data_IF_095748825507
#
_entry.id   IF_095748825507
#
_cell.length_a   1.000
_cell.length_b   1.000
_cell.length_c   1.000
_cell.angle_alpha   90.00
_cell.angle_beta   90.00
_cell.angle_gamma   90.00
#
_symmetry.space_group_name_H-M   'P 1'
#
loop_
_entity.id
_entity.type
_entity.pdbx_description
1 polymer ?
#
# COMPACT_ATOMS: atom_id res chain seq x y z
N UNK A 1 -11.48 -3.15 -11.36
CA UNK A 1 -12.21 -1.95 -10.44
C UNK A 1 -11.49 -1.58 -9.19
N UNK A 2 -10.83 -0.53 -8.54
CA UNK A 2 -10.67 -0.06 -7.24
C UNK A 2 -10.35 -0.48 -6.41
N UNK A 3 -11.74 -1.13 -6.09
CA UNK A 3 -11.82 -2.25 -5.07
C UNK A 3 -12.76 -3.47 -5.31
N UNK A 4 -12.17 -4.64 -5.20
CA UNK A 4 -12.55 -5.92 -5.21
C UNK A 4 -13.09 -6.14 -4.12
N UNK A 5 -12.50 -6.14 -2.96
CA UNK A 5 -12.70 -6.86 -1.68
C UNK A 5 -13.02 -5.45 -0.57
N UNK A 6 -12.49 -4.58 -0.43
CA UNK A 6 -12.61 -3.50 0.87
C UNK A 6 -13.25 -2.24 0.32
N UNK A 7 -13.95 -2.05 -0.33
CA UNK A 7 -14.94 -1.03 -0.78
C UNK A 7 -15.03 0.48 0.11
N UNK A 8 -14.36 1.56 -0.20
CA UNK A 8 -14.78 2.79 0.64
C UNK A 8 -15.72 2.45 1.80
N UNK A 9 -15.23 2.77 2.98
CA UNK A 9 -16.89 2.82 4.44
C UNK A 9 -16.45 4.23 5.05
N UNK A 10 -17.12 5.07 5.04
CA UNK A 10 -17.04 6.35 6.25
C UNK A 10 -18.21 6.88 6.61
N UNK A 11 -17.97 6.92 7.81
CA UNK A 11 -19.25 7.65 9.06
C UNK A 11 -18.56 9.01 9.47
N UNK A 12 -19.43 9.86 8.90
CA UNK A 12 -19.08 11.00 9.91
C UNK A 12 -19.69 11.28 11.00
N UNK A 13 -18.54 11.82 12.02
CA UNK A 13 -18.98 11.70 13.18
C UNK A 13 -19.65 12.89 13.86
N UNK A 14 -20.21 13.76 12.78
CA UNK A 14 -20.73 14.77 13.24
C UNK A 14 -20.21 15.67 14.09
N UNK A 15 -19.03 15.85 14.33
CA UNK A 15 -17.89 16.21 15.54
C UNK A 15 -16.91 17.23 14.95
N UNK A 16 -16.53 16.81 13.31
CA UNK A 16 -15.64 17.33 12.32
C UNK A 16 -14.77 16.11 12.42
N UNK A 17 -15.05 14.89 12.62
CA UNK A 17 -14.16 13.67 12.29
C UNK A 17 -14.69 12.85 11.15
N UNK A 18 -14.43 11.86 10.66
CA UNK A 18 -14.86 10.95 10.00
C UNK A 18 -14.11 9.58 10.60
N UNK A 19 -14.78 8.46 10.26
CA UNK A 19 -14.38 7.39 10.65
C UNK A 19 -14.27 6.51 9.42
N UNK A 20 -12.82 5.95 9.03
CA UNK A 20 -13.08 4.87 7.81
C UNK A 20 -12.94 3.89 8.30
N UNK A 21 -14.33 2.88 7.70
CA UNK A 21 -14.85 1.69 8.67
C UNK A 21 -13.70 0.42 7.98
N UNK A 22 -12.94 0.79 6.85
CA UNK A 22 -11.83 -0.58 6.40
C UNK A 22 -10.86 -0.37 7.17
N UNK A 23 -10.07 0.73 7.41
CA UNK A 23 -8.82 0.79 8.61
C UNK A 23 -9.08 0.95 9.87
N UNK A 24 -10.31 1.45 10.19
CA UNK A 24 -10.52 2.21 11.47
C UNK A 24 -10.00 3.36 12.04
N UNK A 25 -9.31 4.09 11.15
CA UNK A 25 -8.79 5.27 11.46
C UNK A 25 -10.07 5.90 11.47
N UNK A 26 -9.53 7.50 12.52
CA UNK A 26 -10.14 8.33 12.49
C UNK A 26 -9.27 9.64 12.11
N UNK A 27 -10.08 10.22 11.15
CA UNK A 27 -9.55 11.64 10.21
C UNK A 27 -10.59 12.36 10.43
N UNK A 28 -9.80 14.15 10.25
CA UNK A 28 -9.57 15.37 10.24
C UNK A 28 -10.98 15.15 9.33
N UNK A 29 -12.37 15.99 9.20
CA UNK A 29 -13.33 16.19 8.34
C UNK A 29 -12.69 17.10 6.69
N UNK A 30 -12.61 18.17 7.63
CA UNK A 30 -12.20 19.37 6.83
C UNK A 30 -10.57 20.07 6.94
N UNK A 31 -9.91 20.02 5.65
CA UNK A 31 -8.36 19.51 5.70
C UNK A 31 -8.16 21.25 6.50
N UNK A 32 -7.14 21.32 7.14
CA UNK A 32 -6.62 22.44 7.70
C UNK A 32 -5.91 23.38 7.09
N UNK A 33 -6.25 23.43 5.63
CA UNK A 33 -6.02 24.37 4.39
C UNK A 33 -4.35 24.29 3.84
N UNK A 34 -3.82 25.63 3.33
CA UNK A 34 -2.69 25.58 3.11
C UNK A 34 -1.39 26.04 4.01
N UNK A 35 -0.76 25.13 4.15
CA UNK A 35 0.61 25.59 4.93
C UNK A 35 1.58 24.93 4.18
N UNK A 36 3.30 25.06 4.39
CA UNK A 36 4.13 24.53 4.80
C UNK A 36 4.20 22.69 5.51
N UNK A 37 5.01 22.08 4.91
CA UNK A 37 5.36 20.76 5.92
C UNK A 37 5.60 20.98 7.52
N UNK A 38 6.51 21.60 7.82
CA UNK A 38 6.87 21.62 9.25
C UNK A 38 5.52 22.63 10.01
N UNK A 39 4.88 23.51 9.18
CA UNK A 39 3.63 24.46 9.92
C UNK A 39 2.61 23.10 10.24
N UNK A 40 2.24 21.92 8.89
CA UNK A 40 1.56 21.11 9.49
C UNK A 40 2.08 19.87 10.62
N UNK A 41 2.98 19.61 10.83
CA UNK A 41 3.55 18.89 11.96
C UNK A 41 3.38 19.44 13.52
N UNK A 42 3.26 21.16 13.31
CA UNK A 42 3.13 21.59 14.68
C UNK A 42 1.96 22.07 14.75
N UNK A 43 1.10 22.25 13.42
CA UNK A 43 -0.43 22.09 13.59
C UNK A 43 -0.93 21.32 13.79
N UNK A 44 -0.15 19.70 13.74
CA UNK A 44 -1.18 18.74 14.16
C UNK A 44 -0.65 18.25 15.81
N UNK A 45 0.23 19.06 16.30
CA UNK A 45 0.91 18.56 18.11
C UNK A 45 -0.17 19.90 18.81
N UNK A 46 -1.04 20.80 17.94
CA UNK A 46 -2.07 21.40 18.61
C UNK A 46 -3.44 21.31 18.48
N UNK A 47 -3.75 20.54 17.58
CA UNK A 47 -4.96 20.06 17.04
C UNK A 47 -5.78 19.78 18.30
N UNK A 48 -6.81 20.26 18.69
CA UNK A 48 -7.84 19.92 19.60
C UNK A 48 -9.13 19.49 18.72
N UNK A 49 -9.62 18.42 18.50
CA UNK A 49 -10.44 18.07 17.74
C UNK A 49 -11.63 17.06 18.07
N UNK A 50 -13.07 17.16 17.87
CA UNK A 50 -13.54 16.30 18.36
C UNK A 50 -13.76 15.53 19.65
N UNK A 51 -13.19 15.71 20.52
CA UNK A 51 -12.71 15.92 22.31
C UNK A 51 -11.50 15.03 21.98
N UNK A 52 -10.24 14.84 20.74
CA UNK A 52 -9.23 14.91 20.88
C UNK A 52 -7.84 15.79 20.69
N UNK A 53 -6.96 15.16 20.89
CA UNK A 53 -5.50 15.65 21.17
C UNK A 53 -4.37 14.64 20.29
N UNK A 54 -4.45 13.66 19.79
CA UNK A 54 -3.36 12.53 19.50
C UNK A 54 -3.49 13.01 18.14
N UNK A 55 -3.73 14.29 17.63
CA UNK A 55 -3.74 14.34 16.05
C UNK A 55 -1.91 14.10 15.16
N UNK A 56 -2.02 13.57 14.46
CA UNK A 56 -0.86 13.49 13.56
C UNK A 56 -0.78 13.75 12.09
N UNK A 57 0.11 14.21 10.94
CA UNK A 57 0.31 13.61 9.81
C UNK A 57 -0.25 12.09 9.60
N UNK A 58 -0.91 11.92 8.48
CA UNK A 58 -0.90 10.23 7.93
C UNK A 58 0.49 9.59 7.66
N UNK A 59 0.57 8.60 7.51
CA UNK A 59 1.46 7.82 6.36
C UNK A 59 1.39 8.08 4.81
N UNK A 60 1.87 7.78 3.92
CA UNK A 60 1.68 7.50 2.29
C UNK A 60 0.31 6.83 2.46
N UNK A 61 0.55 5.50 3.01
CA UNK A 61 -0.36 4.38 2.94
C UNK A 61 -1.67 4.65 3.24
N UNK A 62 -1.71 5.16 4.51
CA UNK A 62 -2.87 6.11 5.25
C UNK A 62 -3.97 7.36 4.35
N UNK A 63 -2.81 7.64 3.93
CA UNK A 63 -3.50 8.83 2.92
C UNK A 63 -3.88 8.13 1.50
N UNK A 64 -3.37 7.34 1.22
CA UNK A 64 -3.55 6.55 0.16
C UNK A 64 -4.98 6.11 0.36
N UNK A 65 -5.03 5.02 1.59
CA UNK A 65 -6.21 4.08 1.95
C UNK A 65 -8.06 5.09 1.40
N UNK A 66 -7.99 6.75 1.83
CA UNK A 66 -8.89 7.01 1.79
C UNK A 66 -9.47 7.71 0.44
N UNK A 67 -8.00 7.70 -0.36
CA UNK A 67 -8.84 7.80 -1.92
C UNK A 67 -9.15 6.68 -2.58
N UNK A 68 -9.87 6.95 -3.73
CA UNK A 68 -10.76 6.75 -4.48
C UNK A 68 -10.20 6.70 -6.28
N UNK A 69 -9.82 5.98 -6.55
CA UNK A 69 -9.07 5.94 -8.29
C UNK A 69 -10.10 5.86 -9.20
N UNK A 70 -11.19 5.25 -8.47
CA UNK A 70 -12.28 5.36 -9.24
C UNK A 70 -13.24 6.32 -9.86
N UNK A 71 -12.52 7.16 -9.15
CA UNK A 71 -13.32 8.73 -9.56
C UNK A 71 -11.80 9.76 -9.79
N UNK A 72 -12.14 10.87 -10.41
CA UNK A 72 -11.79 12.16 -9.90
C UNK A 72 -11.95 13.60 -10.12
N UNK A 73 -12.11 14.25 -8.52
CA UNK A 73 -10.75 13.81 -7.82
C UNK A 73 -10.83 12.74 -7.36
N UNK A 74 -9.64 11.70 -6.99
CA UNK A 74 -9.94 10.69 -6.22
C UNK A 74 -10.46 10.65 -4.37
N UNK A 75 -9.96 11.95 -3.96
CA UNK A 75 -10.98 12.55 -2.33
C UNK A 75 -12.28 12.08 -2.49
N UNK A 76 -12.78 11.62 -1.42
CA UNK A 76 -14.61 11.82 -1.61
C UNK A 76 -15.07 13.02 -0.64
N UNK A 77 -15.11 14.08 -1.36
CA UNK A 77 -15.36 15.73 -0.99
C UNK A 77 -17.14 15.59 -0.41
N UNK A 78 -17.68 14.21 -0.07
CA UNK A 78 -18.92 13.97 1.11
C UNK A 78 -18.71 14.29 2.46
N UNK A 79 -16.90 13.41 2.40
CA UNK A 79 -16.72 13.12 3.79
C UNK A 79 -15.07 13.85 4.25
N UNK A 80 -13.67 14.28 3.25
CA UNK A 80 -13.33 14.81 3.17
C UNK A 80 -12.87 16.18 2.42
N UNK A 81 -13.54 17.17 3.00
CA UNK A 81 -13.89 18.40 2.81
C UNK A 81 -12.72 19.39 2.61
N UNK A 82 -12.28 20.04 1.50
CA UNK A 82 -10.96 21.20 1.81
C UNK A 82 -11.80 22.19 2.57
N UNK A 83 -10.76 22.79 2.65
CA UNK A 83 -10.70 24.23 3.38
C UNK A 83 -11.21 25.14 1.81
N UNK A 84 -12.37 26.37 2.81
CA UNK A 84 -12.45 27.42 2.05
C UNK A 84 -11.58 28.19 1.27
N UNK A 85 -10.10 28.46 1.55
CA UNK A 85 -9.53 29.42 0.91
C UNK A 85 -8.75 28.83 -0.26
N UNK A 86 -9.58 27.81 -0.53
CA UNK A 86 -8.22 27.28 -2.00
C UNK A 86 -8.59 25.44 -2.83
N UNK A 87 -8.79 25.42 -3.48
CA UNK A 87 -8.94 23.71 -4.00
C UNK A 87 -7.22 23.13 -3.74
N UNK A 88 -7.16 22.39 -2.29
CA UNK A 88 -6.38 21.61 -2.01
C UNK A 88 -5.95 21.06 -3.77
N UNK A 89 -4.20 20.84 -3.59
CA UNK A 89 -4.47 19.94 -4.72
C UNK A 89 -3.24 18.96 -4.36
N UNK A 90 -2.88 19.18 -3.40
CA UNK A 90 -1.61 17.91 -2.78
C UNK A 90 -2.29 18.08 -1.20
N UNK A 91 -2.37 16.93 -0.67
CA UNK A 91 -1.97 17.18 1.28
C UNK A 91 -0.30 15.90 1.47
N UNK A 92 0.16 16.66 2.81
CA UNK A 92 1.05 16.36 3.20
C UNK A 92 1.23 14.68 4.03
N UNK A 93 1.94 14.55 3.83
CA UNK A 93 2.40 12.70 4.70
C UNK A 93 3.28 13.33 6.21
N UNK A 94 3.68 12.26 6.96
CA UNK A 94 4.40 12.52 8.21
C UNK A 94 5.96 11.89 7.45
N UNK A 95 6.17 10.91 6.89
CA UNK A 95 7.09 10.29 5.71
C UNK A 95 8.21 11.29 5.06
N UNK A 96 9.40 11.58 5.14
CA UNK A 96 10.03 11.87 4.52
C UNK A 96 10.84 10.86 3.59
N UNK A 97 11.06 11.56 2.38
CA UNK A 97 11.96 11.14 1.17
C UNK A 97 13.46 9.83 1.51
N UNK A 98 13.15 8.72 1.25
CA UNK A 98 14.51 8.51 1.91
C UNK A 98 15.51 9.00 3.57
N UNK A 99 16.83 9.32 2.41
CA UNK A 99 17.73 10.33 3.30
C UNK A 99 17.38 11.83 3.11
N UNK A 100 16.98 12.02 2.20
CA UNK A 100 16.34 13.37 1.36
C UNK A 100 15.80 14.00 2.71
N UNK A 101 16.05 14.04 3.73
CA UNK A 101 15.35 15.33 4.67
C UNK A 101 14.83 16.63 4.64
N UNK A 102 14.87 17.43 2.95
CA UNK A 102 14.26 18.06 2.51
C UNK A 102 12.89 17.90 2.05
N UNK A 103 12.61 17.03 2.09
CA UNK A 103 11.42 16.27 1.27
C UNK A 103 10.80 15.42 1.65
N UNK A 104 9.45 15.26 1.06
CA UNK A 104 8.46 14.41 2.26
C UNK A 104 7.76 14.04 0.87
N UNK A 105 6.95 12.91 1.41
CA UNK A 105 5.86 11.99 0.68
C UNK A 105 4.77 13.08 0.96
N UNK A 106 3.91 13.26 -0.64
CA UNK A 106 2.57 14.03 -0.62
C UNK A 106 1.76 13.15 -1.87
N UNK A 107 0.70 13.00 -1.10
CA UNK A 107 -0.54 12.58 -2.03
C UNK A 107 -1.12 13.98 -2.87
N UNK A 108 -2.02 13.63 -4.06
CA UNK A 108 -2.47 14.57 -5.33
C UNK A 108 -3.68 14.47 -5.05
N UNK A 109 -4.55 14.95 -5.50
CA UNK A 109 -6.08 15.62 -5.62
C UNK A 109 -6.94 14.27 -6.65
N UNK A 110 -5.17 13.84 -7.67
CA UNK A 110 -5.32 12.37 -8.67
C UNK A 110 -5.58 11.36 -8.67
N UNK A 111 -5.04 11.39 -7.08
CA UNK A 111 -4.59 9.79 -6.24
C UNK A 111 -3.61 9.34 -6.45
N UNK A 112 -1.94 10.21 -7.17
CA UNK A 112 -0.95 10.31 -6.76
C UNK A 112 0.16 10.18 -6.05
N UNK A 113 1.04 9.52 -5.66
CA UNK A 113 2.02 10.09 -4.70
C UNK A 113 2.93 10.13 -5.14
N UNK A 114 3.78 10.98 -4.70
CA UNK A 114 5.89 11.54 -5.12
C UNK A 114 5.96 12.60 -4.30
N UNK A 115 7.42 12.59 -3.86
CA UNK A 115 8.03 13.31 -2.89
C UNK A 115 8.00 15.03 -3.22
N UNK A 116 8.23 15.42 -2.44
CA UNK A 116 8.24 17.29 -2.61
C UNK A 116 9.00 17.81 -1.77
N UNK A 117 9.54 19.15 -2.03
CA UNK A 117 10.00 20.16 -1.33
C UNK A 117 9.11 20.04 0.20
N UNK A 118 9.56 20.18 1.15
CA UNK A 118 8.50 20.71 2.35
C UNK A 118 8.26 22.15 2.52
N UNK A 119 8.75 23.08 0.88
CA UNK A 119 8.21 24.45 1.33
C UNK A 119 7.49 24.01 -0.16
N UNK A 120 6.83 23.73 -1.29
CA UNK A 120 6.89 23.24 -2.49
C UNK A 120 5.03 23.97 -2.32
N UNK A 121 4.52 24.63 -1.15
CA UNK A 121 3.38 25.51 -1.39
C UNK A 121 3.37 26.94 -1.68
N UNK A 122 1.75 27.55 -2.18
CA UNK A 122 2.22 28.63 -2.82
C UNK A 122 2.50 29.97 -1.64
N UNK A 123 1.82 29.67 -0.44
CA UNK A 123 2.09 30.53 0.50
C UNK A 123 3.59 30.40 0.86
N UNK A 124 4.82 30.09 0.47
CA UNK A 124 6.16 29.55 0.59
C UNK A 124 7.05 29.75 -0.69
N UNK A 125 5.69 30.17 -1.80
CA UNK A 125 6.72 30.49 -3.15
C UNK A 125 6.83 29.04 -4.46
N UNK A 126 6.26 28.34 -3.42
CA UNK A 126 5.99 27.39 -4.25
C UNK A 126 4.63 27.50 -5.68
N UNK A 127 4.32 26.41 -6.36
CA UNK A 127 3.21 26.02 -8.03
C UNK A 127 2.49 25.67 -7.58
N UNK A 128 1.70 25.03 -6.20
CA UNK A 128 1.25 24.32 -5.99
C UNK A 128 0.82 24.41 -4.87
N UNK A 129 -0.61 23.72 -4.08
CA UNK A 129 -1.51 24.24 -2.72
C UNK A 129 -0.91 22.91 -2.38
N UNK A 130 -0.41 23.38 -0.73
CA UNK A 130 -0.36 21.68 -0.33
C UNK A 130 -0.75 22.16 1.23
N UNK A 131 -1.90 21.11 1.70
CA UNK A 131 -2.83 21.65 2.50
C UNK A 131 -2.57 20.30 3.48
N UNK A 132 -2.55 20.14 5.07
CA UNK A 132 -2.71 19.03 6.06
C UNK A 132 -4.09 18.42 5.99
N UNK A 133 -3.94 17.34 6.10
CA UNK A 133 -5.74 16.28 6.52
C UNK A 133 -5.03 15.32 7.82
N UNK A 134 -5.38 15.33 8.74
CA UNK A 134 -4.38 14.67 10.43
C UNK A 134 -5.62 13.43 10.65
N UNK A 135 -4.98 12.23 11.03
CA UNK A 135 -5.03 10.94 11.42
C UNK A 135 -4.80 11.43 12.43
N UNK A 136 -5.95 10.19 13.57
CA UNK A 136 -4.91 10.31 15.24
C UNK A 136 -4.52 8.64 15.37
N UNK A 137 -4.21 8.68 16.22
CA UNK A 137 -3.88 7.12 17.57
C UNK A 137 -2.53 6.94 16.63
N UNK A 138 -1.82 6.25 16.71
CA UNK A 138 -0.18 5.66 16.48
C UNK A 138 -0.49 5.28 15.03
N UNK A 139 0.74 5.67 14.35
CA UNK A 139 0.82 5.34 13.12
C UNK A 139 0.79 3.45 12.70
N UNK A 140 0.09 3.36 12.04
CA UNK A 140 0.25 1.70 11.49
C UNK A 140 1.48 1.19 11.23
N UNK A 141 2.06 -0.32 11.91
CA UNK A 141 3.78 0.13 11.71
C UNK A 141 3.57 -0.73 10.11
N UNK A 142 4.88 0.30 9.38
CA UNK A 142 5.17 -0.48 7.97
C UNK A 142 5.42 -1.97 8.01
N UNK A 143 5.86 -2.52 8.97
CA UNK A 143 6.40 -3.87 8.99
C UNK A 143 4.81 -4.55 8.07
N UNK A 144 5.12 -5.48 7.17
CA UNK A 144 4.31 -6.59 6.36
C UNK A 144 4.55 -8.16 6.73
N UNK A 145 3.67 -8.66 7.09
CA UNK A 145 3.88 -10.13 7.57
C UNK A 145 3.95 -11.02 6.23
N UNK A 146 4.90 -11.15 6.08
CA UNK A 146 4.86 -12.09 4.39
C UNK A 146 5.04 -13.78 4.74
N UNK A 147 4.35 -14.76 4.28
CA UNK A 147 5.26 -16.12 4.03
C UNK A 147 5.33 -16.40 2.83
N UNK A 148 6.29 -17.04 2.65
CA UNK A 148 6.35 -17.22 1.55
C UNK A 148 6.21 -19.09 1.14
N UNK A 149 5.02 -19.58 0.33
CA UNK A 149 4.32 -20.97 0.29
C UNK A 149 5.15 -21.92 -0.13
N UNK A 150 6.35 -21.28 -0.68
CA UNK A 150 7.30 -22.40 -1.52
C UNK A 150 6.65 -23.09 -2.64
N UNK A 151 5.79 -22.51 -3.22
CA UNK A 151 5.54 -23.10 -4.45
C UNK A 151 5.51 -22.19 -5.82
N UNK A 152 6.16 -21.15 -5.27
CA UNK A 152 6.01 -19.81 -5.96
C UNK A 152 4.92 -18.61 -5.68
N UNK A 153 4.53 -18.74 -4.70
CA UNK A 153 3.77 -17.77 -4.22
C UNK A 153 3.80 -16.99 -3.33
N UNK A 154 3.52 -16.06 -2.60
CA UNK A 154 3.82 -15.40 -1.40
C UNK A 154 1.95 -14.71 -0.70
N UNK A 155 2.13 -14.76 0.19
CA UNK A 155 0.81 -14.36 1.19
C UNK A 155 1.09 -13.34 2.09
N UNK A 156 0.80 -12.44 1.59
CA UNK A 156 0.33 -10.99 3.05
C UNK A 156 -0.51 -11.57 4.00
N UNK A 157 0.12 -11.53 5.05
CA UNK A 157 -0.88 -11.81 6.12
C UNK A 157 -1.77 -10.65 6.70
N UNK A 158 -1.16 -9.49 6.58
CA UNK A 158 -1.53 -8.16 6.66
C UNK A 158 -2.84 -7.81 6.19
N UNK A 159 -2.99 -8.22 4.91
CA UNK A 159 -4.39 -7.99 4.32
C UNK A 159 -4.50 -9.15 3.43
N UNK A 160 -4.30 -10.52 3.85
CA UNK A 160 -5.07 -11.74 3.38
C UNK A 160 -4.60 -11.90 1.68
N UNK A 161 -3.57 -11.40 1.43
CA UNK A 161 -3.24 -11.14 -0.21
C UNK A 161 -2.49 -12.09 -0.53
N UNK A 162 -2.77 -13.35 -1.57
CA UNK A 162 -1.78 -14.33 -2.03
C UNK A 162 -1.33 -13.66 -3.80
N UNK A 163 -0.20 -13.68 -3.89
CA UNK A 163 0.60 -12.78 -4.84
C UNK A 163 2.01 -14.11 -5.19
N UNK A 164 1.84 -13.85 -6.75
CA UNK A 164 2.60 -14.70 -7.51
C UNK A 164 4.54 -13.91 -6.90
N UNK A 165 5.03 -14.77 -6.55
CA UNK A 165 6.38 -14.60 -6.35
C UNK A 165 6.97 -14.00 -7.71
N UNK A 166 7.21 -13.96 -8.74
CA UNK A 166 7.71 -13.90 -9.70
C UNK A 166 6.82 -13.21 -10.99
N UNK A 167 7.09 -12.03 -10.91
CA UNK A 167 6.38 -11.33 -11.92
C UNK A 167 6.46 -11.55 -13.67
N UNK A 168 5.05 -11.43 -14.08
CA UNK A 168 4.97 -11.72 -15.43
C UNK A 168 5.92 -10.51 -16.06
N UNK A 169 6.49 -10.77 -17.33
CA UNK A 169 7.09 -9.85 -18.53
C UNK A 169 6.32 -8.81 -18.79
N UNK A 170 7.06 -7.82 -19.14
CA UNK A 170 6.09 -6.55 -19.90
C UNK A 170 5.29 -6.68 -20.96
N UNK A 171 4.34 -6.24 -20.38
CA UNK A 171 2.47 -6.54 -21.63
C UNK A 171 1.73 -5.16 -21.50
N UNK A 172 1.21 -4.69 -22.58
CA UNK A 172 -0.02 -4.08 -22.54
C UNK A 172 -0.95 -3.98 -21.65
N UNK A 173 -1.72 -3.32 -21.46
CA UNK A 173 -2.85 -3.06 -20.25
C UNK A 173 -3.45 -4.47 -20.47
N UNK A 174 -4.11 -4.31 -20.98
CA UNK A 174 -4.76 -5.59 -21.59
C UNK A 174 -4.73 -6.73 -21.84
N UNK A 175 -3.35 -6.88 -22.20
CA UNK A 175 -2.15 -8.50 -22.24
C UNK A 175 -1.94 -8.54 -20.78
N UNK A 176 -2.01 -7.86 -20.07
CA UNK A 176 -2.12 -7.88 -18.87
C UNK A 176 -2.78 -8.41 -17.79
N UNK A 177 -3.91 -7.84 -17.89
CA UNK A 177 -5.46 -8.57 -17.56
C UNK A 177 -5.18 -10.05 -17.62
N UNK A 178 -5.53 -10.14 -19.04
CA UNK A 178 -5.30 -11.63 -19.66
C UNK A 178 -4.21 -12.42 -19.58
N UNK A 179 -3.13 -12.15 -19.18
CA UNK A 179 -1.96 -13.17 -18.38
C UNK A 179 -2.01 -13.33 -17.25
N UNK A 180 -2.76 -12.29 -16.21
CA UNK A 180 -3.01 -12.81 -14.67
C UNK A 180 -4.09 -13.47 -14.76
N UNK A 181 -5.17 -13.51 -15.59
CA UNK A 181 -6.64 -14.39 -15.72
C UNK A 181 -6.45 -15.52 -16.19
N UNK A 182 -5.08 -16.11 -17.19
CA UNK A 182 -4.64 -17.24 -17.70
C UNK A 182 -3.49 -18.39 -16.63
N UNK A 183 -3.22 -17.49 -15.71
CA UNK A 183 -2.58 -18.50 -14.58
C UNK A 183 -3.16 -19.12 -13.94
N UNK A 184 -1.94 -20.11 -13.59
CA UNK A 184 -2.13 -21.41 -12.98
C UNK A 184 -0.96 -21.83 -11.83
N UNK A 185 -0.65 -21.03 -11.51
CA UNK A 185 0.85 -21.29 -10.37
C UNK A 185 0.16 -22.08 -9.46
N UNK A 186 0.98 -22.18 -8.94
CA UNK A 186 1.13 -23.39 -7.84
C UNK A 186 -0.64 -24.41 -7.80
N UNK A 187 -1.17 -24.19 -8.77
CA UNK A 187 -2.71 -24.81 -9.65
C UNK A 187 -3.65 -24.07 -8.95
N UNK A 188 -3.59 -22.84 -8.63
CA UNK A 188 -4.67 -21.71 -8.70
C UNK A 188 -4.64 -21.29 -9.78
N UNK A 189 -6.65 -21.14 -10.01
CA UNK A 189 -6.70 -20.65 -11.17
C UNK A 189 -7.60 -19.30 -11.43
N UNK A 190 -7.43 -18.54 -9.99
CA UNK A 190 -8.62 -17.87 -9.77
C UNK A 190 -7.33 -16.47 -9.69
N UNK A 191 -6.27 -16.56 -10.43
CA UNK A 191 -4.93 -15.39 -10.54
C UNK A 191 -5.76 -14.65 -11.50
N UNK A 192 -5.51 -12.89 -10.77
CA UNK A 192 -5.66 -11.53 -11.33
C UNK A 192 -5.21 -10.62 -11.18
N UNK A 193 -5.14 -9.50 -12.29
CA UNK A 193 -4.57 -8.73 -12.05
C UNK A 193 -4.92 -7.50 -10.71
N UNK A 194 -3.68 -7.46 -9.50
CA UNK A 194 -3.66 -6.70 -8.38
C UNK A 194 -5.01 -5.05 -8.72
N UNK A 195 -5.35 -4.60 -8.06
CA UNK A 195 -5.96 -3.12 -8.50
C UNK A 195 -5.28 -2.35 -7.88
N UNK A 196 -5.06 -1.37 -7.94
CA UNK A 196 -3.60 -0.06 -7.45
C UNK A 196 -3.19 -0.18 -5.83
N UNK A 197 -4.43 -0.42 -5.28
CA UNK A 197 -4.67 -0.36 -3.70
C UNK A 197 -3.82 -1.61 -3.16
N UNK A 198 -3.99 -2.91 -3.54
CA UNK A 198 -3.40 -4.09 -3.73
C UNK A 198 -1.89 -4.32 -3.97
N UNK A 199 -1.61 -3.87 -4.73
CA UNK A 199 -0.45 -3.31 -5.45
C UNK A 199 0.64 -2.48 -4.79
N UNK A 200 0.04 -1.59 -4.21
CA UNK A 200 0.74 -0.53 -3.14
C UNK A 200 0.74 -0.94 -1.65
N UNK A 201 0.24 -2.04 -1.33
CA UNK A 201 0.10 -2.77 -0.30
C UNK A 201 1.61 -3.13 -0.59
N UNK A 202 2.32 -3.76 -1.16
CA UNK A 202 3.40 -4.51 -1.32
C UNK A 202 4.91 -3.17 -1.45
N UNK A 203 3.92 -2.16 -1.03
CA UNK A 203 5.23 -0.70 -1.18
C UNK A 203 6.02 -0.89 0.24
N UNK A 204 7.19 -0.98 0.18
CA UNK A 204 7.63 -0.97 1.48
C UNK A 204 8.55 0.74 1.81
N UNK A 205 7.77 1.72 2.09
CA UNK A 205 8.57 3.04 1.77
C UNK A 205 9.86 3.40 2.68
N UNK A 206 10.20 2.35 3.79
CA UNK A 206 10.66 2.63 4.63
C UNK A 206 12.63 2.37 4.26
N UNK A 207 12.55 1.23 3.09
CA UNK A 207 13.19 1.02 1.83
C UNK A 207 13.67 2.15 0.99
N UNK A 208 12.83 3.13 1.05
CA UNK A 208 13.29 4.10 -0.51
C UNK A 208 14.75 4.98 -0.06
N UNK A 209 15.82 4.17 -0.48
CA UNK A 209 16.90 4.58 -0.61
C UNK A 209 17.42 4.48 -2.03
N UNK A 210 16.57 4.84 -3.30
CA UNK A 210 16.41 4.58 -4.87
C UNK A 210 16.91 5.95 -5.15
N UNK A 211 18.27 5.67 -5.63
CA UNK A 211 19.40 6.67 -5.71
C UNK A 211 19.25 6.82 -7.25
N UNK A 212 18.87 5.18 -7.84
CA UNK A 212 19.13 5.57 -9.25
C UNK A 212 18.46 4.26 -9.94
N UNK A 213 17.76 4.07 -11.51
CA UNK A 213 16.84 3.02 -11.59
C UNK A 213 17.82 1.64 -11.57
N UNK A 214 19.04 1.53 -11.04
CA UNK A 214 19.63 0.19 -11.08
C UNK A 214 19.79 -0.12 -9.27
N UNK A 215 19.42 1.24 -8.52
CA UNK A 215 19.35 0.91 -7.15
C UNK A 215 18.03 1.27 -6.97
N UNK A 216 16.75 1.54 -7.35
CA UNK A 216 15.34 1.17 -7.54
C UNK A 216 14.85 0.27 -6.49
N UNK A 217 15.87 -0.65 -5.86
CA UNK A 217 15.68 -2.19 -5.32
C UNK A 217 15.07 -2.00 -4.11
N UNK A 218 14.27 -0.92 -3.89
CA UNK A 218 14.47 -0.89 -2.22
C UNK A 218 12.53 -0.41 -1.98
N UNK A 219 11.45 -0.74 -2.64
CA UNK A 219 10.62 -0.25 -2.15
C UNK A 219 8.91 -1.78 -2.05
N UNK A 220 10.44 -2.60 -1.90
CA UNK A 220 9.61 -4.12 -2.31
C UNK A 220 10.94 -4.94 -1.45
N UNK A 221 10.12 -5.92 -0.53
CA UNK A 221 10.82 -7.01 -0.33
C UNK A 221 11.64 -7.95 -1.12
N UNK A 222 12.68 -7.37 -1.48
CA UNK A 222 13.36 -8.41 -2.47
C UNK A 222 13.83 -9.74 -1.77
N UNK A 223 14.07 -9.88 -0.67
CA UNK A 223 14.06 -11.14 -0.30
C UNK A 223 13.16 -12.31 -0.94
N UNK A 224 12.08 -12.17 -1.03
CA UNK A 224 10.70 -12.61 -0.65
C UNK A 224 10.17 -12.63 -2.43
N UNK A 225 10.03 -11.09 -3.05
CA UNK A 225 10.11 -10.84 -4.18
C UNK A 225 11.42 -11.57 -5.11
N UNK A 226 12.56 -11.97 -5.45
CA UNK A 226 13.78 -12.09 -6.13
C UNK A 226 13.71 -11.17 -8.12
N UNK A 227 12.97 -11.70 -8.55
CA UNK A 227 12.80 -11.35 -9.48
C UNK A 227 11.98 -9.93 -9.84
N UNK A 228 11.91 -9.38 -9.08
CA UNK A 228 10.85 -7.76 -9.27
C UNK A 228 11.89 -7.07 -9.06
N UNK A 229 12.42 -6.97 -10.42
CA UNK A 229 13.58 -5.87 -10.74
C UNK A 229 13.23 -4.57 -11.51
N UNK A 230 12.10 -4.36 -12.09
CA UNK A 230 11.37 -3.57 -12.41
C UNK A 230 10.92 -2.35 -11.73
N UNK A 231 11.21 -0.88 -12.40
CA UNK A 231 10.79 -0.06 -11.40
C UNK A 231 9.16 0.68 -11.43
N UNK A 232 8.49 -0.31 -12.43
CA UNK A 232 7.01 -0.37 -12.30
C UNK A 232 5.90 -0.85 -12.64
N UNK A 233 4.77 -1.35 -12.25
CA UNK A 233 3.78 -2.81 -12.34
C UNK A 233 2.78 -2.39 -12.58
N UNK A 234 2.20 -2.38 -13.66
CA UNK A 234 0.52 -2.65 -13.53
C UNK A 234 -0.30 -2.53 -12.59
N UNK A 235 -1.06 -2.12 -12.55
CA UNK A 235 -2.51 -2.73 -12.00
C UNK A 235 -3.79 -2.64 -12.27
N UNK A 236 -4.90 -3.43 -12.16
CA UNK A 236 -6.06 -3.21 -12.74
C UNK A 236 -6.73 -2.15 -12.87
N UNK A 237 -6.31 -1.02 -12.02
CA UNK A 237 -7.34 0.35 -11.99
C UNK A 237 -6.82 1.01 -13.12
N UNK A 238 -8.15 1.50 -13.98
CA UNK A 238 -7.77 2.56 -14.84
C UNK A 238 -8.44 3.17 -14.53
N UNK A 239 -7.84 4.54 -15.06
CA UNK A 239 -7.35 5.60 -14.79
C UNK A 239 -9.01 6.68 -14.78
N UNK A 240 -9.74 6.93 -13.97
CA UNK A 240 -10.86 7.64 -14.22
C UNK A 240 -10.89 9.09 -14.66
N UNK A 241 -12.08 10.02 -15.22
CA UNK A 241 -11.87 10.73 -15.63
C UNK A 241 -10.63 11.06 -16.43
N UNK A 242 -9.72 10.37 -16.75
CA UNK A 242 -8.39 10.37 -17.61
C UNK A 242 -9.18 10.53 -19.05
N UNK A 243 -8.00 10.67 -20.16
CA UNK A 243 -8.31 9.76 -21.52
C UNK A 243 -8.86 8.19 -20.85
N UNK A 244 -9.86 7.35 -21.30
CA UNK A 244 -10.15 6.34 -21.35
C UNK A 244 -8.47 5.00 -22.05
N UNK A 245 -7.70 5.88 -21.97
CA UNK A 245 -6.89 4.69 -22.55
C UNK A 245 -5.69 4.82 -21.93
N UNK A 246 -5.55 5.14 -20.61
CA UNK A 246 -5.11 5.12 -19.38
C UNK A 246 -5.24 3.77 -17.94
N UNK A 247 -3.93 3.79 -17.52
CA UNK A 247 -4.01 2.73 -15.88
C UNK A 247 -3.13 3.29 -15.08
N UNK A 248 -3.46 2.45 -13.80
CA UNK A 248 -2.37 3.20 -12.89
C UNK A 248 -1.69 2.05 -12.62
N UNK A 249 -0.27 2.76 -12.33
CA UNK A 249 0.86 2.48 -11.94
C UNK A 249 1.32 1.98 -10.58
N UNK A 250 1.95 1.52 -10.03
CA UNK A 250 2.58 1.33 -8.80
C UNK A 250 4.28 1.13 -9.05
N UNK A 251 5.06 2.55 -8.39
CA UNK A 251 6.19 2.45 -8.67
C UNK A 251 7.12 2.12 -7.17
N UNK A 252 7.73 1.21 -8.13
CA UNK A 252 9.34 0.31 -6.98
C UNK A 252 10.45 0.87 -6.76
N UNK A 253 10.52 1.80 -7.77
CA UNK A 253 11.83 2.90 -7.96
C UNK A 253 11.64 4.15 -8.75
N UNK A 254 12.62 4.16 -8.85
CA UNK A 254 12.73 5.77 -10.17
C UNK A 254 12.56 5.56 -11.65
N UNK A 255 11.26 5.37 -12.04
CA UNK A 255 10.48 5.50 -13.21
C UNK A 255 10.86 6.73 -13.89
N UNK A 256 12.30 6.41 -15.06
CA UNK A 256 12.10 7.29 -16.45
C UNK A 256 11.09 7.31 -17.72
N UNK A 257 10.18 6.21 -17.46
CA UNK A 257 9.73 6.05 -18.55
C UNK A 257 7.95 6.88 -18.66
N UNK A 258 7.77 6.99 -17.31
CA UNK A 258 6.82 7.98 -16.91
C UNK A 258 7.01 9.14 -17.45
N UNK A 259 6.09 9.72 -17.97
CA UNK A 259 5.95 11.63 -17.64
C UNK A 259 6.03 12.32 -16.69
N UNK A 260 6.81 13.01 -16.27
CA UNK A 260 6.54 13.44 -15.38
C UNK A 260 4.71 14.67 -14.77
N UNK A 261 4.49 14.73 -15.95
CA UNK A 261 3.02 14.81 -15.83
C UNK A 261 2.16 14.02 -15.20
N UNK A 262 2.12 12.99 -15.32
CA UNK A 262 1.32 11.46 -15.00
C UNK A 262 2.17 10.69 -13.49
N UNK A 263 3.52 11.34 -13.00
CA UNK A 263 3.93 10.94 -12.25
C UNK A 263 5.19 11.77 -11.09
N UNK A 264 5.92 11.37 -10.42
CA UNK A 264 7.03 12.27 -9.96
C UNK A 264 7.84 13.16 -10.51
N UNK A 265 8.63 14.57 -10.55
CA UNK A 265 9.83 14.50 -11.16
C UNK A 265 10.72 13.80 -11.62
N UNK A 266 10.75 13.52 -12.86
CA UNK A 266 11.82 12.88 -13.22
C UNK A 266 13.40 12.56 -12.46
N UNK A 267 14.02 11.88 -11.89
CA UNK A 267 14.91 11.40 -10.90
C UNK A 267 14.22 10.86 -10.22
N UNK A 268 13.14 11.38 -9.48
CA UNK A 268 13.06 10.66 -8.45
C UNK A 268 11.92 9.75 -8.36
N UNK A 269 11.50 8.90 -7.23
CA UNK A 269 10.57 7.68 -6.69
C UNK A 269 9.58 7.99 -6.67
N UNK A 270 8.06 7.56 -7.50
CA UNK A 270 6.86 8.12 -7.17
C UNK A 270 6.57 6.48 -6.38
N UNK A 271 5.39 6.38 -5.70
CA UNK A 271 5.09 5.47 -5.30
C UNK A 271 3.76 5.05 -6.31
N UNK A 272 3.10 5.96 -6.85
CA UNK A 272 1.53 5.76 -7.60
C UNK A 272 1.71 6.76 -8.60
N UNK A 273 1.68 6.27 -9.72
CA UNK A 273 1.53 7.02 -11.21
C UNK A 273 0.39 6.49 -11.96
N UNK A 274 0.38 7.14 -13.27
CA UNK A 274 -0.90 6.65 -14.56
C UNK A 274 0.49 6.35 -15.69
N UNK A 275 -0.05 5.77 -16.58
CA UNK A 275 0.01 5.52 -18.35
C UNK A 275 -1.08 5.49 -19.23
N UNK A 276 -0.42 5.24 -20.36
CA UNK A 276 -1.10 4.89 -21.13
C UNK A 276 -1.24 3.51 -21.58
N UNK A 277 -2.18 2.72 -21.42
CA UNK A 277 -2.54 1.51 -21.48
C UNK A 277 -1.52 0.35 -22.76
N UNK A 278 -1.13 1.32 -24.34
CA UNK A 278 -0.73 0.54 -25.12
C UNK A 278 0.88 0.58 -24.55
N UNK A 279 1.76 1.32 -23.44
CA UNK A 279 2.71 1.16 -22.91
C UNK A 279 2.85 -0.06 -22.26
N UNK A 280 3.85 -0.52 -22.28
CA UNK A 280 3.87 -2.03 -21.59
C UNK A 280 4.83 -2.18 -20.26
N UNK A 281 4.26 -2.43 -19.26
CA UNK A 281 5.04 -2.70 -17.96
C UNK A 281 4.79 -4.08 -17.74
N UNK A 282 5.73 -4.72 -16.37
CA UNK A 282 5.41 -6.05 -16.14
C UNK A 282 4.60 -6.03 -15.04
N UNK A 283 4.09 -7.26 -14.48
CA UNK A 283 2.51 -6.80 -13.98
C UNK A 283 2.61 -8.81 -12.44
N UNK A 284 2.78 -8.20 -11.53
CA UNK A 284 2.06 -8.92 -10.62
C UNK A 284 0.78 -9.95 -10.97
N UNK A 285 0.23 -10.96 -10.11
CA UNK A 285 -0.86 -11.48 -9.94
C UNK A 285 -0.80 -11.84 -8.95
N UNK A 286 -2.11 -11.36 -8.01
CA UNK A 286 -2.74 -11.76 -6.97
C UNK A 286 -3.99 -12.68 -7.26
N UNK A 287 -4.04 -13.63 -6.17
CA UNK A 287 -5.37 -14.50 -6.21
C UNK A 287 -6.95 -13.51 -5.89
N UNK A 288 -7.63 -13.89 -6.18
CA UNK A 288 -9.38 -13.12 -6.17
C UNK A 288 -9.29 -13.72 -4.60
N UNK A 289 -9.27 -12.58 -3.63
CA UNK A 289 -10.02 -13.19 -2.46
C UNK A 289 -11.11 -13.76 -2.52
N UNK A 290 -11.53 -15.20 -1.85
CA UNK A 290 -12.76 -15.97 -2.24
C UNK A 290 -13.41 -15.10 -0.95
N UNK A 291 -14.92 -14.50 -1.15
CA UNK A 291 -15.47 -13.83 -0.17
C UNK A 291 -15.72 -15.58 1.01
N UNK A 292 -15.03 -16.42 0.60
CA UNK A 292 -14.91 -17.35 2.28
C UNK A 292 -13.28 -17.04 3.14
N UNK A 293 -13.14 -15.76 3.78
CA UNK A 293 -12.21 -15.66 4.56
C UNK A 293 -11.12 -16.69 4.73
N UNK A 294 -10.14 -16.93 4.71
CA UNK A 294 -9.17 -17.69 5.52
C UNK A 294 -8.02 -18.94 4.55
N UNK A 295 -7.11 -18.30 3.91
CA UNK A 295 -5.68 -19.08 3.96
C UNK A 295 -5.51 -18.79 5.21
N UNK A 296 -5.02 -19.97 5.88
CA UNK A 296 -4.85 -20.53 7.31
C UNK A 296 -3.57 -20.54 7.81
N UNK A 297 -3.06 -19.50 8.15
CA UNK A 297 -1.29 -19.14 8.05
C UNK A 297 -0.67 -20.16 9.20
N UNK A 298 -1.61 -20.59 10.32
CA UNK A 298 -1.09 -21.66 10.97
C UNK A 298 -1.63 -23.09 10.48
N UNK A 299 -1.73 -23.08 9.32
CA UNK A 299 -1.98 -24.57 8.69
C UNK A 299 -0.66 -25.07 7.85
N UNK A 300 0.39 -25.18 8.70
CA UNK A 300 2.07 -25.94 8.42
C UNK A 300 2.20 -26.87 7.74
N UNK A 301 1.23 -28.14 7.41
CA UNK A 301 1.43 -29.18 6.73
C UNK A 301 0.45 -29.33 5.85
N UNK A 302 -0.08 -27.99 5.17
CA UNK A 302 -1.15 -28.02 4.61
C UNK A 302 -2.61 -28.76 4.46
N UNK A 303 -3.17 -29.59 4.94
CA UNK A 303 -4.11 -30.38 5.29
C UNK A 303 -5.93 -29.96 5.37
N UNK A 304 -5.12 -28.81 5.62
CA UNK A 304 -6.73 -27.42 6.00
C UNK A 304 -7.16 -27.56 6.98
N UNK A 305 -6.18 -28.00 8.30
CA UNK A 305 -6.49 -28.11 9.45
C UNK A 305 -5.48 -27.70 10.39
N UNK A 306 -5.77 -26.76 11.11
CA UNK A 306 -4.43 -26.20 12.18
C UNK A 306 -5.00 -27.09 13.34
N UNK A 307 -4.63 -28.22 13.63
CA UNK A 307 -4.19 -29.39 14.49
C UNK A 307 -2.88 -29.66 15.22
N UNK A 308 -3.02 -30.82 15.75
CA UNK A 308 -1.38 -31.31 16.61
C UNK A 308 -0.69 -32.00 15.51
N UNK A 309 -0.75 -32.31 13.94
CA UNK A 309 0.20 -31.64 12.88
C UNK A 309 1.04 -30.35 13.04
N UNK A 310 0.48 -29.67 13.10
CA UNK A 310 1.03 -27.87 12.89
C UNK A 310 1.44 -27.67 14.06
N UNK A 311 1.16 -28.10 15.43
CA UNK A 311 2.09 -27.97 16.22
C UNK A 311 3.01 -28.72 16.35
N UNK A 312 2.87 -30.24 15.74
CA UNK A 312 4.24 -30.77 15.99
C UNK A 312 5.27 -30.76 14.99
N UNK A 313 5.04 -29.26 13.84
CA UNK A 313 5.91 -28.72 13.15
C UNK A 313 6.84 -27.46 14.11
N UNK A 314 5.78 -26.56 14.57
CA UNK A 314 6.25 -25.87 15.51
C UNK A 314 7.47 -26.16 16.98
N UNK A 315 7.08 -27.15 17.16
CA UNK A 315 7.86 -27.93 18.60
C UNK A 315 9.06 -28.44 18.13
N UNK A 316 8.78 -28.72 16.91
CA UNK A 316 10.38 -29.99 15.71
C UNK A 316 11.14 -28.88 15.45
N UNK A 317 10.57 -27.79 15.10
CA UNK A 317 11.33 -26.50 14.44
C UNK A 317 12.05 -25.33 16.09
N UNK A 318 11.81 -25.26 17.21
CA UNK A 318 12.20 -24.56 18.00
C UNK A 318 13.54 -24.03 17.64
N UNK A 319 13.72 -22.77 18.22
CA UNK A 319 15.06 -21.94 18.27
C UNK A 319 14.94 -20.90 16.68
N UNK A 320 16.42 -21.26 16.79
CA UNK A 320 16.86 -19.78 15.50
C UNK A 320 16.26 -20.19 14.10
N UNK A 321 15.44 -20.27 13.16
CA UNK A 321 15.10 -20.49 12.01
C UNK A 321 15.84 -19.34 10.65
N UNK A 322 16.14 -18.20 11.34
CA UNK A 322 16.59 -17.01 10.38
C UNK A 322 15.66 -16.71 9.47
N UNK A 323 13.55 -17.07 9.34
CA UNK A 323 13.18 -16.49 9.06
C UNK A 323 12.50 -17.70 7.81
N UNK A 324 13.17 -18.83 7.81
CA UNK A 324 12.86 -19.62 6.90
C UNK A 324 12.07 -21.08 7.21
N UNK A 325 12.02 -21.52 8.43
CA UNK A 325 11.49 -22.00 8.73
C UNK A 325 9.94 -21.95 8.66
N UNK A 326 9.28 -23.44 8.35
CA UNK A 326 7.50 -23.41 8.09
C UNK A 326 7.06 -22.80 9.71
N UNK A 327 7.78 -23.13 10.89
CA UNK A 327 7.35 -23.11 12.15
C UNK A 327 7.40 -21.68 13.27
N UNK A 328 8.14 -20.71 12.17
CA UNK A 328 8.53 -19.42 12.24
C UNK A 328 7.32 -18.40 11.88
N UNK A 329 5.95 -18.64 12.75
CA UNK A 329 4.84 -18.11 12.11
C UNK A 329 4.85 -16.67 12.09
N UNK A 330 5.35 -16.28 12.91
CA UNK A 330 5.45 -14.83 12.93
C UNK A 330 6.96 -13.84 12.53
N UNK A 331 7.53 -15.29 11.93
CA UNK A 331 8.65 -14.60 10.89
C UNK A 331 10.10 -14.00 11.71
N UNK A 332 9.44 -14.06 13.10
CA UNK A 332 11.21 -13.19 14.28
C UNK A 332 12.60 -13.81 13.75
N UNK A 333 12.26 -14.61 13.07
CA UNK A 333 13.54 -15.34 12.83
C UNK A 333 14.23 -16.42 13.98
N UNK A 334 13.16 -16.85 15.05
CA UNK A 334 13.04 -17.62 15.71
C UNK A 334 11.72 -18.57 16.33
N UNK A 335 12.02 -19.62 16.07
CA UNK A 335 10.86 -20.61 16.42
C UNK A 335 10.57 -20.77 18.05
N UNK A 336 9.61 -19.46 18.25
CA UNK A 336 9.19 -19.74 20.07
C UNK A 336 7.70 -19.89 20.48
N UNK A 337 7.53 -19.45 21.60
CA UNK A 337 6.30 -19.35 22.56
C UNK A 337 5.39 -18.44 21.81
N UNK A 338 6.00 -17.52 20.76
CA UNK A 338 4.84 -16.70 19.87
C UNK A 338 4.60 -17.10 18.99
N UNK A 339 5.02 -18.17 18.34
CA UNK A 339 5.26 -18.90 17.23
C UNK A 339 3.96 -20.32 17.79
N UNK A 340 3.98 -20.71 18.53
CA UNK A 340 3.22 -21.73 19.87
C UNK A 340 1.93 -20.83 19.87
N UNK A 341 1.90 -19.51 19.99
CA UNK A 341 0.90 -18.91 19.90
C UNK A 341 -0.18 -18.52 19.11
N UNK A 342 0.23 -18.49 17.97
CA UNK A 342 -0.34 -17.94 16.81
C UNK A 342 -0.80 -19.59 16.42
N UNK A 343 -0.24 -20.88 16.49
CA UNK A 343 -0.94 -22.23 16.02
C UNK A 343 -1.99 -22.17 16.58
N UNK A 344 -2.34 -22.21 18.44
CA UNK A 344 -2.48 -22.44 19.30
C UNK A 344 -3.98 -21.46 18.94
N UNK A 345 -4.11 -20.19 18.97
CA UNK A 345 -5.40 -18.99 18.54
C UNK A 345 -5.65 -19.32 17.12
N UNK A 346 -5.19 -20.33 16.33
CA UNK A 346 -5.96 -20.79 15.19
C UNK A 346 -6.47 -22.48 14.79
N UNK A 347 -6.51 -22.61 15.89
CA UNK A 347 -6.67 -24.15 16.33
C UNK A 347 -8.55 -25.04 15.39
N UNK A 348 -7.81 -25.50 14.45
CA UNK A 348 -9.06 -26.15 14.24
C UNK A 348 -9.24 -25.99 12.27
N UNK A 349 -10.38 -26.00 11.71
CA UNK A 349 -10.32 -26.36 10.75
C UNK A 349 -10.38 -25.28 10.12
N UNK A 350 -9.46 -25.23 9.22
CA UNK A 350 -9.29 -24.08 7.80
C UNK A 350 -10.42 -23.59 6.83
N UNK A 351 -11.06 -22.91 6.79
CA UNK A 351 -12.41 -22.55 6.43
C UNK A 351 -12.34 -22.81 4.62
#
# INVERSE_FOLDING_TARGET
SDYIINAPSFTDNSNGTVTDNITGLMWQKVDAGEMTWDNAVAGAATLSLGGFTDWRLPTPAEAFSIMNHGRNPALDSTYFQSNATGTSQYWWTNDTYGTDTTRVWSTNAGGGIGPHSKTQTVSAGGTSRFCARYVRGAAASVGHNYYNNGDGTITDIDTGLMWTQVPGSARNWNAAIAYAEGLTTATYTDWRLPNVKELQSLVDITMTTATSAATAKAALNRTLFPAATATAYWSSTALAGGSLTSAWLVEFGINTSVPAANGPSRGFQGLVSYEVQASTYPVFAVRTASTLACDCPCDLNGDRTVNGGDLGLVLSSWGVANGTAIADTNHDGIVDGQDLALVLGAWGACP
#
